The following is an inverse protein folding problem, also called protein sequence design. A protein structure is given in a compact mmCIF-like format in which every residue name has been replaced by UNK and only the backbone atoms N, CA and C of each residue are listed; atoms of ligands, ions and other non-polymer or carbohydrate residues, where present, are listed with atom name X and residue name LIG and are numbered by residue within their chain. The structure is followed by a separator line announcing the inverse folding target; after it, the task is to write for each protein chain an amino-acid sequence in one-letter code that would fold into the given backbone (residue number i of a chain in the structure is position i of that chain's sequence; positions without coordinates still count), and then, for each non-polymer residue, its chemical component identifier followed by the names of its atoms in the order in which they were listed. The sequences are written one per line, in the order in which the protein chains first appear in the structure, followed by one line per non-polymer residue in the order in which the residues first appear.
data_IF_925799568755
#
_entry.id   IF_925799568755
#
_cell.length_a   1.000
_cell.length_b   1.000
_cell.length_c   1.000
_cell.angle_alpha   90.00
_cell.angle_beta   90.00
_cell.angle_gamma   90.00
#
_symmetry.space_group_name_H-M   'P 1'
#
loop_
_entity.id
_entity.type
_entity.pdbx_description
1 polymer ?
#
# COMPACT_ATOMS: atom_id res chain seq x y z
N UNK A 1 -11.83 1.59 -35.08
CA UNK A 1 -13.16 1.09 -34.89
C UNK A 1 -14.03 0.46 -33.53
N UNK A 2 -14.67 1.16 -32.44
CA UNK A 2 -15.62 0.28 -31.47
C UNK A 2 -14.73 -0.68 -30.85
N UNK A 3 -14.41 -0.09 -29.27
CA UNK A 3 -14.10 -1.09 -28.32
C UNK A 3 -15.70 -0.24 -27.28
N UNK A 4 -16.10 0.92 -27.99
CA UNK A 4 -17.26 1.30 -27.72
C UNK A 4 -18.59 0.82 -27.53
N UNK A 5 -18.76 -0.54 -28.46
CA UNK A 5 -19.93 -2.06 -28.03
C UNK A 5 -19.81 -2.60 -26.71
N UNK A 6 -18.20 -2.79 -26.95
CA UNK A 6 -18.15 -4.09 -25.30
C UNK A 6 -19.06 -3.92 -24.30
N UNK A 7 -19.03 -2.72 -24.06
CA UNK A 7 -19.20 -2.00 -22.89
C UNK A 7 -21.18 -2.00 -22.46
N UNK A 8 -21.96 -1.79 -23.49
CA UNK A 8 -23.03 -1.55 -23.63
C UNK A 8 -24.15 -2.90 -23.50
N UNK A 9 -23.04 -4.22 -23.61
CA UNK A 9 -23.89 -5.66 -23.61
C UNK A 9 -24.14 -6.04 -21.85
N UNK A 10 -22.49 -5.18 -21.78
CA UNK A 10 -22.30 -5.96 -19.85
C UNK A 10 -23.48 -5.66 -19.10
N UNK A 11 -23.87 -4.57 -19.36
CA UNK A 11 -25.05 -3.74 -18.52
C UNK A 11 -26.02 -4.41 -18.06
N UNK A 12 -26.94 -5.25 -19.44
CA UNK A 12 -28.01 -5.65 -19.23
C UNK A 12 -27.75 -6.89 -18.51
N UNK A 13 -27.11 -7.57 -18.15
CA UNK A 13 -26.97 -9.15 -17.48
C UNK A 13 -27.35 -9.40 -16.07
N UNK A 14 -27.12 -7.62 -15.60
CA UNK A 14 -26.84 -7.60 -14.19
C UNK A 14 -28.20 -7.75 -13.42
N UNK A 15 -29.12 -7.42 -13.83
CA UNK A 15 -30.86 -7.00 -13.79
C UNK A 15 -31.71 -8.39 -13.16
N UNK A 16 -31.25 -9.67 -13.17
CA UNK A 16 -31.81 -10.66 -13.01
C UNK A 16 -31.62 -12.14 -11.84
N UNK A 17 -31.36 -11.29 -10.95
CA UNK A 17 -31.10 -12.06 -9.71
C UNK A 17 -31.25 -11.44 -8.32
N UNK A 18 -32.85 -10.66 -8.12
CA UNK A 18 -33.12 -10.47 -6.91
C UNK A 18 -34.41 -11.43 -6.46
N UNK A 19 -33.70 -11.97 -5.01
CA UNK A 19 -35.01 -12.61 -4.07
C UNK A 19 -35.82 -13.79 -4.72
N UNK A 20 -35.36 -14.88 -3.92
CA UNK A 20 -35.51 -15.69 -2.84
C UNK A 20 -35.83 -17.12 -2.26
N UNK A 21 -35.72 -17.32 -1.31
CA UNK A 21 -36.52 -18.75 -0.48
C UNK A 21 -35.25 -19.52 -0.01
N UNK A 22 -35.43 -19.52 1.13
CA UNK A 22 -35.84 -20.84 2.20
C UNK A 22 -34.41 -21.33 3.47
N UNK A 23 -34.71 -21.19 4.36
CA UNK A 23 -34.16 -22.06 5.32
C UNK A 23 -33.35 -23.40 4.91
N UNK A 24 -32.85 -24.05 5.01
CA UNK A 24 -32.64 -25.47 5.99
C UNK A 24 -31.72 -25.50 7.00
N UNK A 25 -31.47 -25.71 8.35
CA UNK A 25 -30.73 -25.61 9.27
C UNK A 25 -30.14 -27.05 9.09
N UNK A 26 -28.37 -26.57 9.13
CA UNK A 26 -27.60 -27.78 9.79
C UNK A 26 -26.31 -27.43 10.40
N UNK A 27 -26.56 -27.62 11.54
CA UNK A 27 -25.75 -27.45 12.66
C UNK A 27 -24.68 -27.74 12.07
N UNK A 28 -23.53 -27.12 11.58
CA UNK A 28 -22.29 -27.97 11.76
C UNK A 28 -21.69 -26.77 12.64
N UNK A 29 -21.68 -27.08 14.01
CA UNK A 29 -20.98 -26.64 14.75
C UNK A 29 -19.55 -26.26 14.12
N UNK A 30 -19.49 -25.18 13.60
CA UNK A 30 -17.86 -24.83 13.38
C UNK A 30 -17.26 -24.26 14.92
N UNK A 31 -16.10 -25.45 14.84
CA UNK A 31 -15.50 -24.80 15.41
C UNK A 31 -14.78 -23.11 15.44
N UNK A 32 -15.22 -22.61 16.58
CA UNK A 32 -15.24 -21.11 16.13
C UNK A 32 -13.21 -20.96 16.75
N UNK A 33 -12.67 -21.37 15.41
CA UNK A 33 -11.22 -20.68 15.05
C UNK A 33 -11.40 -19.17 15.79
N UNK A 34 -10.66 -19.44 16.64
CA UNK A 34 -9.94 -17.74 17.32
C UNK A 34 -9.42 -17.47 16.05
N UNK A 35 -10.28 -16.37 15.21
CA UNK A 35 -9.97 -15.66 14.24
C UNK A 35 -8.46 -15.36 14.97
N UNK A 36 -7.82 -15.43 13.95
CA UNK A 36 -6.53 -15.12 13.21
C UNK A 36 -6.44 -13.93 12.81
N UNK A 37 -5.89 -13.18 13.27
CA UNK A 37 -5.92 -11.41 12.58
C UNK A 37 -5.38 -11.60 11.02
N UNK A 38 -6.34 -11.37 10.12
CA UNK A 38 -6.32 -11.19 8.62
C UNK A 38 -4.62 -10.33 8.47
N UNK A 39 -3.82 -10.88 7.47
CA UNK A 39 -2.61 -9.95 7.40
C UNK A 39 -2.96 -8.38 6.97
N UNK A 40 -4.32 -8.14 6.19
CA UNK A 40 -4.88 -6.58 6.04
C UNK A 40 -5.19 -6.04 7.18
N UNK A 41 -5.26 -6.30 8.63
CA UNK A 41 -5.25 -5.80 10.04
C UNK A 41 -4.02 -5.19 10.22
N UNK A 42 -2.91 -5.66 9.98
CA UNK A 42 -2.07 -4.65 9.83
C UNK A 42 -1.64 -3.80 9.35
N UNK A 43 -2.09 -3.47 7.97
CA UNK A 43 -1.69 -2.06 7.50
C UNK A 43 -2.19 -1.16 7.35
N UNK A 44 -2.62 -0.94 9.22
CA UNK A 44 -2.82 0.16 9.38
C UNK A 44 -2.23 0.61 10.62
N UNK A 45 -0.87 -0.46 11.31
CA UNK A 45 -0.62 -0.76 12.73
C UNK A 45 0.04 0.89 13.25
N UNK A 46 0.78 1.70 11.96
CA UNK A 46 1.85 3.01 12.30
C UNK A 46 1.58 3.57 11.28
N UNK A 47 1.32 5.27 11.40
CA UNK A 47 0.98 5.73 10.18
C UNK A 47 2.09 7.11 10.16
N UNK A 48 3.30 7.20 10.10
CA UNK A 48 4.44 7.82 9.53
C UNK A 48 4.18 7.84 8.36
N UNK A 49 4.16 9.12 8.17
CA UNK A 49 4.14 9.26 6.72
C UNK A 49 5.69 9.65 6.21
N UNK A 50 6.06 9.28 5.07
CA UNK A 50 7.18 9.40 4.54
C UNK A 50 6.85 9.98 3.17
N UNK A 51 7.88 10.97 2.80
CA UNK A 51 7.77 10.97 1.05
C UNK A 51 9.04 10.67 0.64
N UNK A 52 9.06 9.95 -0.59
CA UNK A 52 10.50 9.67 -1.30
C UNK A 52 10.53 10.67 -2.21
N UNK A 53 11.57 11.85 -2.10
CA UNK A 53 12.13 12.95 -2.70
C UNK A 53 12.08 12.49 -4.37
N UNK A 54 12.93 11.38 -4.53
CA UNK A 54 12.80 11.05 -6.12
C UNK A 54 11.45 10.58 -7.36
N UNK A 55 10.70 9.90 -6.00
CA UNK A 55 9.56 9.20 -7.10
C UNK A 55 8.47 10.11 -6.68
N UNK A 56 8.26 11.00 -6.05
CA UNK A 56 7.29 11.95 -5.44
C UNK A 56 6.14 11.06 -4.99
N UNK A 57 6.59 9.58 -4.08
CA UNK A 57 5.60 9.28 -3.46
C UNK A 57 5.01 9.63 -1.85
N UNK A 58 4.15 9.04 -1.39
CA UNK A 58 3.47 9.54 -0.36
C UNK A 58 3.70 7.84 0.14
N UNK A 59 4.17 7.52 1.04
CA UNK A 59 4.41 6.18 1.63
C UNK A 59 4.10 5.94 3.53
N UNK A 60 3.96 4.13 3.67
CA UNK A 60 4.25 4.64 5.61
C UNK A 60 4.78 3.18 5.12
N UNK A 61 5.61 2.62 5.74
CA UNK A 61 6.23 1.41 6.40
C UNK A 61 6.23 1.10 7.78
N UNK A 62 5.60 -0.50 8.30
CA UNK A 62 5.99 -0.95 9.42
C UNK A 62 6.49 -2.70 8.92
N UNK A 63 7.37 -2.77 10.08
CA UNK A 63 7.93 -3.88 10.24
C UNK A 63 7.45 -4.59 11.72
N UNK A 64 6.80 -5.96 11.56
CA UNK A 64 6.28 -6.48 12.15
C UNK A 64 7.30 -7.63 12.08
N UNK A 65 8.02 -7.90 13.17
CA UNK A 65 8.96 -9.26 13.20
C UNK A 65 8.68 -10.85 13.26
N UNK A 66 7.51 -10.60 13.33
CA UNK A 66 6.77 -12.08 13.56
C UNK A 66 6.18 -12.45 11.95
N UNK A 67 5.46 -10.97 11.46
CA UNK A 67 4.67 -11.45 10.27
C UNK A 67 5.75 -10.87 8.84
N UNK A 68 6.66 -9.83 8.74
CA UNK A 68 7.26 -9.15 7.81
C UNK A 68 6.88 -7.80 8.06
N UNK A 69 7.30 -7.19 6.42
CA UNK A 69 7.49 -5.69 6.09
C UNK A 69 5.75 -5.58 5.46
N UNK A 70 5.76 -4.28 5.99
CA UNK A 70 3.64 -3.96 5.05
C UNK A 70 4.37 -2.43 4.99
N UNK A 71 3.89 -1.84 3.45
CA UNK A 71 4.35 -0.97 3.07
C UNK A 71 2.98 -0.26 2.53
N UNK A 72 2.26 0.73 2.79
CA UNK A 72 1.51 2.02 1.71
C UNK A 72 1.90 2.91 0.82
N UNK A 73 1.41 2.87 0.08
CA UNK A 73 1.44 4.04 -1.11
C UNK A 73 0.02 4.66 -0.80
N UNK A 74 0.31 6.12 -1.18
CA UNK A 74 -0.63 7.06 -1.30
C UNK A 74 -0.68 7.72 -2.41
N UNK A 75 -1.19 6.85 -3.91
CA UNK A 75 -0.67 7.70 -5.71
C UNK A 75 -1.66 8.65 -5.79
N UNK A 76 -1.63 9.94 -5.74
CA UNK A 76 -2.52 11.29 -6.13
C UNK A 76 -3.08 10.70 -7.57
N UNK A 77 -4.29 11.17 -7.35
CA UNK A 77 -5.25 10.35 -8.77
C UNK A 77 -5.79 11.75 -9.24
N UNK A 78 -5.68 12.97 -8.69
CA UNK A 78 -6.20 14.40 -9.22
C UNK A 78 -5.27 15.06 -9.82
N UNK A 79 -5.09 15.42 -10.78
CA UNK A 79 -4.22 16.22 -11.39
C UNK A 79 -3.84 17.45 -10.79
N UNK A 80 -4.20 18.22 -10.02
CA UNK A 80 -4.21 19.41 -8.86
C UNK A 80 -3.44 18.31 -7.81
N UNK A 81 -3.58 17.30 -7.36
CA UNK A 81 -2.85 17.11 -6.20
C UNK A 81 -1.34 15.97 -6.57
N UNK A 82 -0.95 15.52 -8.20
CA UNK A 82 0.01 15.25 -8.79
C UNK A 82 0.74 16.68 -8.96
N UNK A 83 0.42 17.40 -9.74
CA UNK A 83 1.06 19.14 -9.87
C UNK A 83 1.83 19.31 -8.41
N UNK A 84 0.52 19.35 -7.25
CA UNK A 84 1.27 19.65 -5.95
C UNK A 84 2.43 18.36 -6.00
N UNK A 85 2.24 17.31 -5.55
CA UNK A 85 3.54 16.67 -4.61
C UNK A 85 4.99 16.41 -5.79
N UNK A 86 4.54 16.65 -7.21
CA UNK A 86 5.62 17.14 -8.15
C UNK A 86 6.74 17.78 -7.56
N UNK A 87 5.81 18.97 -7.07
CA UNK A 87 6.42 20.20 -6.60
C UNK A 87 6.89 20.48 -5.17
N UNK A 88 6.31 19.14 -4.27
CA UNK A 88 6.37 18.99 -2.97
C UNK A 88 7.29 20.00 -2.18
N UNK A 89 8.63 19.55 -2.68
CA UNK A 89 9.54 20.15 -1.83
C UNK A 89 9.52 22.15 -1.74
N UNK A 90 9.34 22.38 -3.19
CA UNK A 90 9.28 23.64 -3.38
C UNK A 90 7.95 24.54 -2.86
N UNK A 91 6.32 23.62 -2.48
CA UNK A 91 5.25 24.01 -2.13
C UNK A 91 5.14 24.11 -0.81
N UNK A 92 6.54 23.88 0.12
CA UNK A 92 6.38 23.46 1.16
C UNK A 92 7.89 23.86 1.80
N UNK A 93 8.33 24.75 0.83
CA UNK A 93 9.89 24.95 1.24
C UNK A 93 10.78 24.04 2.29
N UNK A 94 11.27 22.88 1.96
CA UNK A 94 11.77 21.60 1.84
C UNK A 94 12.58 21.43 1.20
N UNK A 95 13.87 21.11 1.51
CA UNK A 95 15.15 21.04 0.78
C UNK A 95 15.37 19.35 1.13
N UNK A 96 15.92 18.46 0.34
CA UNK A 96 16.27 17.23 0.29
C UNK A 96 17.72 17.82 -0.02
N UNK A 97 18.32 16.48 1.02
CA UNK A 97 19.73 16.67 1.32
C UNK A 97 20.11 15.56 0.27
N UNK A 98 21.27 15.49 -0.09
CA UNK A 98 21.81 14.22 -0.56
C UNK A 98 23.29 13.55 -0.13
N UNK A 99 22.68 12.07 -0.07
CA UNK A 99 24.00 11.25 0.16
C UNK A 99 24.67 11.08 -0.85
N UNK A 100 25.93 11.50 -0.91
CA UNK A 100 26.82 11.07 -1.82
C UNK A 100 27.63 9.52 -1.74
N UNK A 101 27.60 8.85 -0.88
CA UNK A 101 27.76 7.75 -0.79
C UNK A 101 26.89 6.46 -1.30
N UNK A 102 25.30 7.22 -1.02
CA UNK A 102 24.57 6.08 -1.25
C UNK A 102 24.11 6.11 -2.41
N UNK A 103 24.09 7.78 -2.94
CA UNK A 103 23.64 8.59 -4.46
C UNK A 103 22.26 8.69 -4.25
N UNK A 104 21.90 8.70 -3.43
CA UNK A 104 20.61 9.05 -2.62
C UNK A 104 19.85 10.29 -2.34
N UNK A 105 18.36 11.33 -2.43
CA UNK A 105 18.06 12.13 -1.84
C UNK A 105 17.47 11.59 -0.21
N UNK A 106 17.39 12.78 0.61
CA UNK A 106 16.76 11.85 1.95
C UNK A 106 16.48 13.23 2.79
N UNK A 107 15.65 13.46 3.29
CA UNK A 107 15.43 14.77 4.37
C UNK A 107 15.89 14.67 5.75
N UNK A 108 16.18 15.99 6.35
CA UNK A 108 16.88 16.14 7.42
C UNK A 108 16.03 15.78 8.53
N UNK A 109 16.02 14.95 10.06
CA UNK A 109 15.01 14.76 11.05
C UNK A 109 13.75 15.87 11.41
N UNK A 110 14.60 17.18 11.22
CA UNK A 110 13.34 18.03 11.36
C UNK A 110 12.42 17.99 10.39
N UNK A 111 12.81 17.64 9.06
CA UNK A 111 12.22 18.24 7.77
C UNK A 111 11.01 17.05 7.71
N UNK A 112 11.54 15.59 8.15
CA UNK A 112 10.93 14.18 8.21
C UNK A 112 9.60 14.58 9.02
N UNK A 113 9.55 15.05 10.07
CA UNK A 113 8.49 15.48 11.04
C UNK A 113 7.58 16.82 10.55
N UNK A 114 8.32 17.78 9.96
CA UNK A 114 7.40 18.46 8.91
C UNK A 114 6.33 18.01 8.29
N UNK A 115 6.95 17.24 7.24
CA UNK A 115 6.39 16.59 6.40
C UNK A 115 5.63 15.55 6.45
N UNK A 116 5.42 14.50 7.78
CA UNK A 116 4.64 13.91 8.49
C UNK A 116 3.41 14.74 8.73
N UNK A 117 3.96 15.91 9.20
CA UNK A 117 2.50 16.33 9.40
C UNK A 117 1.41 17.17 8.60
N UNK A 118 2.38 17.58 7.46
CA UNK A 118 1.54 18.09 6.16
C UNK A 118 1.22 16.89 5.49
N UNK A 119 1.57 15.98 5.30
CA UNK A 119 1.12 14.84 5.03
C UNK A 119 0.27 13.85 5.64
N UNK A 120 -0.09 14.43 6.65
CA UNK A 120 -1.50 13.96 7.67
C UNK A 120 -2.06 15.12 8.01
N UNK A 121 -1.72 15.73 7.24
CA UNK A 121 -3.60 16.75 6.99
C UNK A 121 -3.75 16.85 5.39
N UNK A 122 -3.01 16.61 4.47
CA UNK A 122 -3.52 15.99 3.11
C UNK A 122 -4.44 15.26 3.11
N UNK A 123 -3.42 13.38 3.21
CA UNK A 123 -4.32 12.28 3.54
C UNK A 123 -5.21 11.87 3.90
N UNK A 124 -5.94 13.08 4.80
CA UNK A 124 -7.48 12.34 5.28
C UNK A 124 -8.39 12.12 4.50
N UNK A 125 -8.13 12.33 3.07
CA UNK A 125 -9.20 12.45 2.07
C UNK A 125 -8.99 11.40 1.26
N UNK A 126 -8.64 9.93 2.14
CA UNK A 126 -8.59 8.88 0.87
C UNK A 126 -9.25 8.60 -0.27
N UNK A 127 -9.65 9.35 -0.47
CA UNK A 127 -10.92 9.27 -2.17
C UNK A 127 -9.98 9.95 -3.22
N UNK A 128 -8.88 11.13 -2.83
CA UNK A 128 -7.90 11.47 -3.40
C UNK A 128 -7.17 10.67 -4.16
N UNK A 129 -6.66 9.57 -3.62
CA UNK A 129 -5.82 8.89 -3.68
C UNK A 129 -5.83 7.21 -4.13
N UNK A 130 -5.30 6.49 -4.87
CA UNK A 130 -4.83 5.18 -4.97
C UNK A 130 -4.16 4.77 -4.27
N UNK A 131 -4.83 3.95 -3.38
CA UNK A 131 -4.36 2.97 -1.74
C UNK A 131 -3.68 1.78 -2.29
N UNK A 132 -2.56 1.50 -2.64
CA UNK A 132 -1.87 0.15 -2.86
C UNK A 132 -1.32 -0.08 -1.26
N UNK A 133 -1.19 -1.17 -1.17
CA UNK A 133 -0.44 -1.59 0.08
C UNK A 133 0.55 -2.68 -0.88
N UNK A 134 2.10 -3.16 -0.29
CA UNK A 134 2.76 -4.04 -0.47
C UNK A 134 2.85 -5.17 1.13
N UNK A 135 2.90 -6.07 1.21
CA UNK A 135 3.76 -7.10 2.21
C UNK A 135 4.66 -8.44 1.69
N UNK A 136 5.63 -8.16 2.43
CA UNK A 136 6.60 -8.62 2.21
C UNK A 136 7.01 -10.07 3.28
N UNK A 137 6.63 -11.01 3.25
CA UNK A 137 6.31 -12.36 4.29
C UNK A 137 7.78 -12.22 4.65
N UNK A 138 7.90 -12.49 6.43
CA UNK A 138 9.44 -12.52 7.41
C UNK A 138 10.12 -13.79 6.65
N UNK A 139 9.48 -15.01 5.77
CA UNK A 139 10.47 -15.85 5.29
C UNK A 139 11.20 -15.12 4.42
N UNK A 140 11.50 -14.14 4.11
CA UNK A 140 12.59 -12.99 3.03
C UNK A 140 13.32 -11.78 3.45
N UNK A 141 12.85 -12.04 5.12
CA UNK A 141 13.67 -10.56 5.38
C UNK A 141 14.72 -11.68 6.52
N UNK A 142 15.86 -10.94 6.56
CA UNK A 142 17.16 -11.54 7.56
C UNK A 142 16.95 -10.15 8.34
N UNK A 143 16.73 -10.80 9.64
CA UNK A 143 16.60 -9.70 10.72
C UNK A 143 18.16 -10.00 11.21
N UNK A 144 18.70 -8.91 11.65
CA UNK A 144 20.24 -8.82 12.47
C UNK A 144 20.30 -7.64 13.55
N UNK A 145 19.34 -7.10 13.69
CA UNK A 145 18.63 -6.43 14.94
C UNK A 145 17.20 -5.99 14.89
N UNK A 146 16.39 -5.15 16.22
CA UNK A 146 15.35 -4.39 15.90
C UNK A 146 15.48 -3.23 14.93
N UNK A 147 16.46 -2.47 14.81
CA UNK A 147 16.97 -1.42 13.71
C UNK A 147 17.24 -2.08 12.24
N UNK A 148 17.86 -2.89 12.66
CA UNK A 148 18.47 -3.47 10.90
C UNK A 148 18.20 -5.06 10.42
N UNK A 149 17.37 -5.16 9.44
CA UNK A 149 17.27 -6.16 8.72
C UNK A 149 17.18 -5.97 7.19
N UNK A 150 17.76 -7.41 6.63
CA UNK A 150 17.71 -7.17 4.80
C UNK A 150 16.66 -8.19 4.37
N UNK A 151 16.62 -7.72 2.69
CA UNK A 151 15.20 -8.40 2.37
C UNK A 151 16.36 -9.42 1.63
N UNK A 152 16.09 -11.05 1.35
CA UNK A 152 16.85 -11.67 1.03
C UNK A 152 16.14 -11.91 -0.37
N UNK A 153 17.11 -12.02 -1.45
CA UNK A 153 16.61 -12.57 -2.97
C UNK A 153 16.71 -13.87 -3.20
N UNK A 154 15.67 -14.68 -3.82
CA UNK A 154 14.76 -14.06 -4.00
C UNK A 154 13.75 -13.77 -3.85
N UNK A 155 13.02 -12.86 -3.57
CA UNK A 155 10.94 -13.00 -2.46
C UNK A 155 10.46 -13.02 -3.22
N UNK A 156 8.55 -13.10 -2.61
CA UNK A 156 7.96 -12.43 -3.16
C UNK A 156 7.04 -11.34 -2.13
N UNK A 157 6.80 -10.74 -2.98
CA UNK A 157 5.72 -8.94 -2.54
C UNK A 157 4.62 -9.50 -2.87
N UNK A 158 3.61 -9.17 -2.04
CA UNK A 158 1.96 -9.63 -2.54
C UNK A 158 1.59 -7.64 -2.41
N UNK A 159 0.63 -7.83 -3.25
CA UNK A 159 0.24 -6.65 -3.66
C UNK A 159 -1.04 -6.25 -3.11
N UNK A 160 -2.02 -5.30 -2.41
CA UNK A 160 -3.03 -5.18 -2.20
C UNK A 160 -3.73 -3.74 -2.23
N UNK A 161 -5.14 -3.76 -2.71
CA UNK A 161 -5.90 -2.18 -2.98
C UNK A 161 -6.45 -2.16 -1.97
N UNK A 162 -7.12 -0.87 -1.71
CA UNK A 162 -7.69 -0.47 -0.54
C UNK A 162 -8.91 0.32 -2.03
N UNK A 163 -10.04 -0.39 -1.34
CA UNK A 163 -11.34 0.71 -1.90
C UNK A 163 -12.72 0.36 -1.20
N UNK A 164 -13.29 1.82 -0.61
CA UNK A 164 -14.21 2.05 -0.03
C UNK A 164 -13.95 1.29 1.51
N UNK A 165 -12.86 1.44 2.03
CA UNK A 165 -12.29 0.90 3.28
C UNK A 165 -12.03 -0.68 2.93
N UNK A 166 -11.80 -1.51 2.20
CA UNK A 166 -11.43 -2.92 2.32
C UNK A 166 -10.76 -2.65 1.72
N UNK A 167 -9.34 -3.89 1.94
CA UNK A 167 -8.33 -4.07 1.41
C UNK A 167 -8.74 -5.48 0.47
N UNK A 168 -8.26 -5.95 -0.86
CA UNK A 168 -8.68 -6.69 -1.77
C UNK A 168 -6.85 -6.99 -2.31
N UNK A 169 -6.99 -8.06 -2.39
CA UNK A 169 -5.43 -8.82 -2.72
C UNK A 169 -5.48 -8.98 -4.56
N UNK A 170 -4.46 -8.26 -4.83
CA UNK A 170 -4.14 -7.83 -6.26
C UNK A 170 -3.43 -9.31 -7.26
N UNK A 171 -2.23 -9.42 -6.52
CA UNK A 171 -1.16 -9.94 -7.13
C UNK A 171 -0.02 -10.58 -5.83
N UNK A 172 0.73 -11.47 -6.35
CA UNK A 172 2.27 -11.70 -5.66
C UNK A 172 3.12 -11.83 -6.93
N UNK A 173 4.32 -10.87 -6.81
CA UNK A 173 5.11 -10.54 -7.67
C UNK A 173 6.54 -11.29 -7.01
N UNK A 174 7.32 -12.35 -7.70
CA UNK A 174 8.38 -12.44 -7.39
C UNK A 174 9.83 -11.96 -7.88
N UNK A 175 10.26 -11.13 -7.02
CA UNK A 175 11.27 -10.58 -7.34
C UNK A 175 12.66 -11.42 -6.93
N UNK A 176 13.48 -11.26 -8.47
CA UNK A 176 14.98 -11.83 -7.83
C UNK A 176 15.67 -10.69 -8.06
N UNK A 177 17.19 -10.96 -8.23
CA UNK A 177 18.24 -10.54 -7.94
C UNK A 177 18.47 -9.62 -9.28
N UNK A 178 19.21 -8.59 -9.40
CA UNK A 178 19.31 -7.72 -10.64
C UNK A 178 20.22 -8.73 -11.37
N UNK A 179 21.14 -9.72 -10.51
CA UNK A 179 22.19 -10.30 -11.20
C UNK A 179 22.20 -11.33 -11.14
N UNK A 180 20.50 -11.89 -11.26
CA UNK A 180 20.26 -13.20 -11.38
C UNK A 180 19.25 -12.91 -12.90
N UNK A 181 19.51 -12.96 -14.25
CA UNK A 181 18.68 -13.17 -15.36
C UNK A 181 17.66 -14.45 -15.53
#
# INVERSE_FOLDING_TARGET
MKIKNFFKNLLVVLTFISCNGQKKTSEIKSKKESSKSSIVDNFNAEKKLHFDSEKKVIYSTTFIKKLGKFTIYYLPISKQNIDYYDKFDVNNNIKPLYDELNSVNYYSSSDEKKIDQILKAKVKFENDFLIISTFIPKEYINIQSEEDFSIGFPFIQKYYKKEQGNWSFLIDKKIKNANEE
#
